data_IF_232899865323
#
_entry.id   IF_232899865323
#
_cell.length_a   1.000
_cell.length_b   1.000
_cell.length_c   1.000
_cell.angle_alpha   90.00
_cell.angle_beta   90.00
_cell.angle_gamma   90.00
#
_symmetry.space_group_name_H-M   'P 1'
#
loop_
_entity.id
_entity.type
_entity.pdbx_description
1 polymer ?
#
# COMPACT_ATOMS: atom_id res chain seq x y z
N UNK A 1 30.28 -23.61 21.40
CA UNK A 1 28.70 -24.24 21.47
C UNK A 1 27.68 -23.11 21.09
N UNK A 2 27.98 -21.82 22.42
CA UNK A 2 26.53 -20.58 22.56
C UNK A 2 27.03 -19.73 20.82
N UNK A 3 27.84 -20.01 19.89
CA UNK A 3 27.94 -18.82 19.16
C UNK A 3 27.71 -19.19 17.76
N UNK A 4 27.78 -20.47 17.73
CA UNK A 4 26.70 -21.17 16.63
C UNK A 4 25.54 -21.05 16.21
N UNK A 5 24.78 -21.33 17.71
CA UNK A 5 23.30 -21.12 17.56
C UNK A 5 23.38 -19.53 17.43
N UNK A 6 23.97 -18.67 17.93
CA UNK A 6 23.74 -17.68 17.77
C UNK A 6 23.50 -16.56 16.26
N UNK A 7 24.83 -17.46 15.76
CA UNK A 7 25.19 -16.81 14.00
C UNK A 7 23.98 -17.26 13.47
N UNK A 8 23.20 -18.55 13.50
CA UNK A 8 22.14 -19.35 13.13
C UNK A 8 21.26 -18.70 13.18
N UNK A 9 20.72 -17.96 14.21
CA UNK A 9 19.33 -17.48 14.89
C UNK A 9 19.82 -16.25 13.60
N UNK A 10 20.73 -15.39 13.85
CA UNK A 10 20.90 -13.99 13.13
C UNK A 10 20.69 -14.25 11.48
N UNK A 11 21.04 -15.18 11.20
CA UNK A 11 21.20 -15.60 9.67
C UNK A 11 19.37 -15.90 8.94
N UNK A 12 19.32 -16.75 10.23
CA UNK A 12 17.59 -16.97 9.65
C UNK A 12 16.84 -15.84 9.92
N UNK A 13 16.85 -14.88 10.88
CA UNK A 13 16.03 -13.56 10.85
C UNK A 13 16.34 -12.88 9.82
N UNK A 14 17.77 -12.91 9.11
CA UNK A 14 18.01 -11.68 7.95
C UNK A 14 17.20 -12.45 6.50
N UNK A 15 17.11 -13.92 6.61
CA UNK A 15 16.42 -14.75 5.37
C UNK A 15 14.88 -14.37 5.44
N UNK A 16 14.39 -14.74 6.79
CA UNK A 16 13.31 -14.04 6.58
C UNK A 16 12.60 -12.97 6.40
N UNK A 17 13.25 -11.84 6.60
CA UNK A 17 13.02 -10.50 6.22
C UNK A 17 13.28 -10.50 4.74
N UNK A 18 14.28 -11.27 4.08
CA UNK A 18 14.15 -11.03 2.59
C UNK A 18 13.11 -11.81 1.86
N UNK A 19 12.77 -13.18 2.66
CA UNK A 19 11.44 -13.37 1.78
C UNK A 19 10.19 -12.70 1.79
N UNK A 20 10.26 -12.33 3.39
CA UNK A 20 8.81 -11.18 3.41
C UNK A 20 8.94 -10.38 2.46
N UNK A 21 10.04 -9.27 2.13
CA UNK A 21 10.15 -8.43 1.36
C UNK A 21 9.89 -8.53 -0.20
N UNK A 22 10.45 -10.13 -0.93
CA UNK A 22 10.22 -10.42 -2.00
C UNK A 22 8.92 -11.00 -2.30
N UNK A 23 8.12 -11.49 -1.15
CA UNK A 23 6.63 -11.71 -1.32
C UNK A 23 5.49 -10.96 -1.42
N UNK A 24 6.18 -9.74 -0.51
CA UNK A 24 4.98 -8.31 -0.83
C UNK A 24 5.55 -7.50 -1.52
N UNK A 25 6.92 -7.72 -2.26
CA UNK A 25 7.31 -6.89 -4.07
C UNK A 25 6.05 -7.76 -4.66
N UNK A 26 6.45 -9.03 -4.40
CA UNK A 26 5.42 -9.74 -6.04
C UNK A 26 3.98 -9.41 -5.92
N UNK A 27 3.33 -9.75 -4.74
CA UNK A 27 2.24 -9.55 -4.58
C UNK A 27 1.41 -7.85 -4.23
N UNK A 28 2.09 -7.62 -4.02
CA UNK A 28 1.44 -5.95 -4.11
C UNK A 28 1.88 -5.48 -5.73
N UNK A 29 3.33 -5.45 -6.25
CA UNK A 29 3.35 -5.57 -7.53
C UNK A 29 2.14 -5.89 -8.88
N UNK A 30 1.48 -7.14 -8.46
CA UNK A 30 0.74 -7.90 -9.13
C UNK A 30 -0.55 -7.27 -8.95
N UNK A 31 -0.96 -6.44 -8.25
CA UNK A 31 -2.18 -6.04 -7.42
C UNK A 31 -2.39 -4.31 -8.06
N UNK A 32 -0.87 -4.39 -8.72
CA UNK A 32 -0.64 -3.41 -9.63
C UNK A 32 -1.43 -2.84 -10.55
N UNK A 33 -1.86 -4.53 -11.37
CA UNK A 33 -2.49 -5.00 -12.65
C UNK A 33 -4.00 -4.11 -12.41
N UNK A 34 -4.77 -5.12 -11.51
CA UNK A 34 -5.73 -4.30 -11.09
C UNK A 34 -6.75 -2.58 -10.51
N UNK A 35 -4.93 -2.45 -10.51
CA UNK A 35 -5.55 -0.95 -9.98
C UNK A 35 -5.77 0.09 -11.04
N UNK A 36 -4.57 -0.31 -12.59
CA UNK A 36 -4.75 0.20 -13.08
C UNK A 36 -6.52 0.65 -14.07
N UNK A 37 -7.38 -0.38 -14.60
CA UNK A 37 -8.52 -0.25 -14.99
C UNK A 37 -9.27 0.78 -13.83
N UNK A 38 -9.21 0.47 -12.31
CA UNK A 38 -9.83 1.42 -11.27
C UNK A 38 -9.57 3.03 -11.66
N UNK A 39 -8.22 3.25 -12.06
CA UNK A 39 -7.65 4.74 -12.08
C UNK A 39 -8.14 4.78 -13.30
N UNK A 40 -8.22 4.37 -14.85
CA UNK A 40 -8.90 4.96 -15.74
C UNK A 40 -10.54 5.51 -15.43
N UNK A 41 -11.47 4.42 -14.98
CA UNK A 41 -12.54 4.64 -14.55
C UNK A 41 -12.62 5.64 -13.27
N UNK A 42 -11.92 5.99 -12.97
CA UNK A 42 -11.87 6.76 -11.13
C UNK A 42 -12.02 8.54 -11.66
N UNK A 43 -12.08 8.87 -13.00
CA UNK A 43 -12.87 10.25 -13.36
C UNK A 43 -14.35 10.18 -13.39
N UNK A 44 -14.99 8.76 -13.91
CA UNK A 44 -16.34 9.15 -13.72
C UNK A 44 -16.88 8.80 -12.47
N UNK A 45 -16.03 8.94 -11.33
CA UNK A 45 -17.06 9.14 -10.34
C UNK A 45 -17.29 10.79 -10.00
N UNK A 46 -16.50 11.88 -10.74
CA UNK A 46 -17.10 12.87 -10.45
C UNK A 46 -18.20 13.52 -11.73
N UNK A 47 -18.89 12.52 -11.92
CA UNK A 47 -20.07 12.84 -13.11
C UNK A 47 -20.94 13.21 -12.32
N UNK A 48 -21.17 12.62 -11.03
CA UNK A 48 -22.30 12.98 -10.31
C UNK A 48 -22.19 14.23 -9.78
N UNK A 49 -23.40 15.48 -9.75
CA UNK A 49 -23.57 16.28 -9.08
C UNK A 49 -23.14 16.90 -7.95
N UNK A 50 -21.94 17.60 -7.26
CA UNK A 50 -21.63 17.98 -5.98
C UNK A 50 -19.96 16.66 -5.89
N UNK A 51 -19.54 15.87 -6.54
CA UNK A 51 -18.91 15.04 -6.43
C UNK A 51 -17.39 15.68 -6.04
N UNK A 52 -17.01 16.84 -6.99
CA UNK A 52 -16.27 17.15 -7.00
C UNK A 52 -15.99 18.49 -5.40
N UNK A 53 -16.67 18.26 -4.27
CA UNK A 53 -16.62 19.34 -3.53
C UNK A 53 -17.09 17.87 -2.46
N UNK A 54 -16.95 16.70 -2.40
CA UNK A 54 -17.08 15.54 -1.69
C UNK A 54 -15.37 15.46 -1.16
N UNK A 55 -15.19 15.12 -0.40
CA UNK A 55 -13.57 14.87 0.38
C UNK A 55 -13.13 13.54 0.84
N UNK A 56 -14.55 12.62 0.93
CA UNK A 56 -14.30 11.28 0.40
C UNK A 56 -14.21 10.77 -1.24
N UNK A 57 -14.50 11.03 -1.99
CA UNK A 57 -14.55 10.83 -3.32
C UNK A 57 -13.30 11.35 -3.74
N UNK A 58 -12.70 12.36 -3.35
CA UNK A 58 -11.66 13.21 -3.70
C UNK A 58 -10.83 12.23 -3.08
N UNK A 59 -10.97 12.29 -1.74
CA UNK A 59 -9.81 10.95 -1.24
C UNK A 59 -9.42 9.24 -1.84
N UNK A 60 -10.63 8.54 -2.27
CA UNK A 60 -10.92 7.86 -2.71
C UNK A 60 -10.14 7.59 -4.09
N UNK A 61 -10.42 8.54 -5.05
CA UNK A 61 -9.79 8.86 -6.41
C UNK A 61 -8.21 8.98 -6.48
N UNK A 62 -8.15 9.64 -5.21
CA UNK A 62 -6.51 10.32 -4.95
C UNK A 62 -5.70 9.21 -4.36
N UNK A 63 -6.27 7.89 -3.63
CA UNK A 63 -5.43 6.64 -2.96
C UNK A 63 -5.41 5.80 -4.29
N UNK A 64 -6.42 5.71 -5.05
CA UNK A 64 -6.40 5.35 -6.30
C UNK A 64 -5.22 5.29 -7.29
N UNK A 65 -5.19 6.66 -7.45
CA UNK A 65 -4.04 6.65 -8.42
C UNK A 65 -2.48 6.62 -7.67
N UNK A 66 -2.85 7.03 -6.27
CA UNK A 66 -1.73 7.37 -5.76
C UNK A 66 -1.07 5.50 -5.63
N UNK A 67 -1.80 4.78 -5.43
CA UNK A 67 -1.32 2.93 -4.81
C UNK A 67 -0.54 2.82 -6.11
N UNK A 68 -0.41 2.88 -7.29
CA UNK A 68 1.29 2.42 -8.58
C UNK A 68 2.22 3.13 -7.79
N UNK A 69 2.66 4.56 -7.71
CA UNK A 69 3.40 5.18 -7.21
C UNK A 69 3.82 5.09 -6.30
N UNK A 70 2.95 4.99 -4.96
CA UNK A 70 3.65 4.37 -3.36
C UNK A 70 3.95 2.99 -3.61
N UNK A 71 3.32 2.03 -4.45
CA UNK A 71 3.69 0.82 -4.16
C UNK A 71 5.29 0.74 -5.16
N UNK A 72 5.68 1.09 -6.12
CA UNK A 72 6.71 1.51 -6.80
C UNK A 72 7.99 1.78 -5.62
N UNK A 73 7.41 3.36 -5.47
CA UNK A 73 8.32 4.10 -4.03
C UNK A 73 8.82 2.67 -2.64
N UNK A 74 7.72 2.41 -2.85
CA UNK A 74 7.80 0.95 -1.24
C UNK A 74 9.07 0.28 -1.64
N UNK A 75 8.83 -0.18 -2.63
CA UNK A 75 9.43 -1.40 -2.73
C UNK A 75 10.77 -1.20 -2.97
N UNK A 76 10.91 -0.03 -3.50
CA UNK A 76 12.54 0.38 -3.58
C UNK A 76 12.85 1.49 -2.37
N UNK A 77 12.18 1.68 -1.77
CA UNK A 77 12.85 2.73 -0.08
C UNK A 77 13.23 1.17 0.31
N UNK A 78 12.37 -0.05 0.54
CA UNK A 78 12.44 -1.17 1.48
C UNK A 78 13.55 -1.82 1.43
N UNK A 79 13.76 -2.34 -0.43
CA UNK A 79 14.97 -2.78 -0.13
C UNK A 79 16.59 -1.86 -0.22
N UNK A 80 16.42 -0.52 -0.45
CA UNK A 80 17.66 0.14 0.28
C UNK A 80 17.74 0.35 1.75
N UNK A 81 16.79 0.21 2.46
CA UNK A 81 16.46 0.22 4.10
C UNK A 81 17.20 -1.02 4.32
N UNK A 82 16.74 -2.36 3.58
CA UNK A 82 17.39 -3.82 4.01
C UNK A 82 19.07 -4.05 3.53
N UNK A 83 19.43 -3.13 2.96
CA UNK A 83 21.15 -2.83 2.21
C UNK A 83 21.40 -2.25 3.19
N UNK A 84 20.95 -1.11 4.14
CA UNK A 84 21.82 -0.16 5.03
C UNK A 84 21.56 -1.04 6.40
N UNK A 85 21.40 -2.27 6.86
CA UNK A 85 21.14 -3.19 7.57
C UNK A 85 20.03 -2.72 8.39
N UNK A 86 18.89 -1.82 8.23
CA UNK A 86 17.69 -1.26 9.27
C UNK A 86 16.53 -1.90 8.63
N UNK A 87 16.53 -3.54 9.27
CA UNK A 87 15.58 -3.70 8.99
C UNK A 87 14.11 -3.42 9.40
N UNK A 88 13.81 -2.98 10.47
CA UNK A 88 13.13 -2.42 10.82
C UNK A 88 12.15 -1.29 10.15
N UNK A 89 13.23 -0.44 9.58
CA UNK A 89 12.56 0.45 8.31
C UNK A 89 12.16 -0.44 7.01
N UNK A 90 13.13 -1.30 6.59
CA UNK A 90 12.63 -1.93 5.55
C UNK A 90 10.85 -2.55 5.87
N UNK A 91 10.80 -3.35 7.07
CA UNK A 91 9.30 -3.62 6.96
C UNK A 91 8.06 -2.44 7.29
N UNK A 92 8.78 -1.29 7.33
CA UNK A 92 8.07 -0.17 7.77
C UNK A 92 7.71 -0.06 5.94
N UNK A 93 8.53 0.56 5.94
CA UNK A 93 8.72 1.40 4.24
C UNK A 93 7.65 -0.38 3.16
N UNK A 94 8.16 -1.58 3.31
CA UNK A 94 7.07 -2.24 2.95
C UNK A 94 5.93 -2.44 3.09
N UNK A 95 5.35 -1.74 3.97
CA UNK A 95 3.78 -1.89 4.40
C UNK A 95 3.15 -0.83 3.65
N UNK A 96 3.91 0.33 3.31
CA UNK A 96 3.24 1.61 3.27
C UNK A 96 1.95 1.23 1.79
N UNK A 97 1.96 0.46 1.17
CA UNK A 97 1.24 0.20 0.06
C UNK A 97 -0.13 -0.49 1.04
N UNK A 98 -0.16 -1.12 1.99
CA UNK A 98 -0.92 -1.42 2.82
C UNK A 98 -1.72 -0.49 3.46
N UNK A 99 -1.15 0.37 4.05
CA UNK A 99 -1.60 1.54 4.60
C UNK A 99 -2.76 2.69 3.39
N UNK A 100 -2.04 2.60 1.98
CA UNK A 100 -2.63 3.31 0.91
C UNK A 100 -4.11 2.68 0.89
N UNK A 101 -3.90 1.22 0.50
CA UNK A 101 -4.96 0.56 0.13
C UNK A 101 -6.57 0.46 1.57
N UNK A 102 -5.81 0.49 3.01
CA UNK A 102 -6.51 1.30 4.37
C UNK A 102 -7.05 2.47 3.99
N UNK A 103 -6.36 3.54 3.66
CA UNK A 103 -7.41 4.75 3.57
C UNK A 103 -8.22 4.40 2.21
N UNK A 104 -8.20 3.97 1.13
CA UNK A 104 -9.17 4.03 0.46
C UNK A 104 -10.41 2.84 0.44
N UNK A 105 -10.40 1.95 1.54
CA UNK A 105 -11.25 1.49 2.41
C UNK A 105 -12.01 2.07 2.97
N UNK A 106 -11.36 3.15 3.83
CA UNK A 106 -11.57 3.63 4.70
C UNK A 106 -12.96 4.71 4.18
N UNK A 107 -12.01 5.46 3.06
CA UNK A 107 -13.28 6.07 2.06
C UNK A 107 -14.34 5.45 1.42
N UNK A 108 -14.24 4.30 1.38
CA UNK A 108 -15.38 3.17 1.20
C UNK A 108 -16.27 3.54 2.06
N UNK A 109 -15.43 2.90 3.07
CA UNK A 109 -16.58 2.86 4.51
C UNK A 109 -17.04 4.12 4.95
N UNK A 110 -16.47 5.22 4.77
CA UNK A 110 -17.13 6.69 4.92
C UNK A 110 -18.48 6.63 4.03
N UNK A 111 -18.18 6.71 2.83
CA UNK A 111 -19.33 7.06 1.85
C UNK A 111 -20.63 5.65 2.54
N UNK A 112 -20.09 4.68 2.31
CA UNK A 112 -21.21 3.70 3.01
C UNK A 112 -22.44 3.70 4.06
N UNK A 113 -21.41 4.15 5.21
CA UNK A 113 -22.54 4.12 6.26
C UNK A 113 -22.84 5.85 6.63
N UNK A 114 -22.00 6.55 6.01
CA UNK A 114 -22.32 8.35 6.65
C UNK A 114 -23.22 8.99 4.99
N UNK A 115 -22.69 8.46 4.01
CA UNK A 115 -23.58 9.20 2.79
C UNK A 115 -24.53 8.40 2.23
N UNK A 116 -24.90 7.04 3.34
CA UNK A 116 -26.19 6.36 2.11
C UNK A 116 -25.74 5.15 0.73
N UNK A 117 -24.28 5.60 0.76
CA UNK A 117 -23.22 5.47 -0.51
C UNK A 117 -23.50 5.68 -1.79
N UNK A 118 -23.88 7.64 -1.66
CA UNK A 118 -24.11 8.51 -2.70
C UNK A 118 -22.28 9.08 -2.28
N UNK A 119 -22.18 9.42 -3.70
CA UNK A 119 -20.42 10.09 -3.64
C UNK A 119 -20.57 11.78 -3.89
N UNK A 120 -21.91 12.34 -3.30
CA UNK A 120 -21.96 14.22 -3.43
C UNK A 120 -22.12 14.52 -1.90
N UNK A 121 -20.98 13.63 -0.97
CA UNK A 121 -20.98 14.11 0.03
C UNK A 121 -20.02 14.49 0.77
#
# INVERSE_FOLDING_TARGET
MSEKVANSTALNKRNNTKIYLIVASIIFGILILPSLPMIIMSPMMFDSPGSENSIPTITLVISLVAYPFVTVFSIVVSWIAFVKRRHLFAIIAASLPVLNILIGIAAIVYMAVVCDGNLDC
#
